data_IF_855302204873
#
_entry.id   IF_855302204873
#
_cell.length_a   1.000
_cell.length_b   1.000
_cell.length_c   1.000
_cell.angle_alpha   90.00
_cell.angle_beta   90.00
_cell.angle_gamma   90.00
#
_symmetry.space_group_name_H-M   'P 1'
#
loop_
_entity.id
_entity.type
_entity.pdbx_description
1 polymer ?
#
# COMPACT_ATOMS: atom_id res chain seq x y z
N UNK A 1 -11.70 -61.44 53.47
CA UNK A 1 -10.61 -60.88 54.02
C UNK A 1 -9.11 -60.67 53.75
N UNK A 2 -8.22 -60.53 52.29
CA UNK A 2 -6.87 -60.40 52.36
C UNK A 2 -6.26 -59.36 51.56
N UNK A 3 -5.49 -58.71 51.98
CA UNK A 3 -4.51 -57.55 51.51
C UNK A 3 -3.78 -58.20 50.43
N UNK A 4 -3.67 -57.18 49.57
CA UNK A 4 -2.23 -57.27 48.68
C UNK A 4 -1.96 -55.65 48.48
N UNK A 5 -0.91 -55.43 48.64
CA UNK A 5 0.03 -54.49 48.30
C UNK A 5 0.61 -55.13 47.17
N UNK A 6 1.77 -54.30 46.25
CA UNK A 6 2.01 -52.81 45.77
C UNK A 6 2.79 -53.33 44.33
N UNK A 7 2.99 -51.79 43.83
CA UNK A 7 4.21 -51.16 42.91
C UNK A 7 5.14 -52.64 41.77
N UNK A 8 4.67 -52.20 40.78
CA UNK A 8 5.80 -52.65 39.59
C UNK A 8 5.41 -51.93 38.09
N UNK A 9 5.71 -50.96 37.52
CA UNK A 9 7.03 -51.21 36.70
C UNK A 9 7.60 -49.95 36.04
N UNK A 10 8.89 -49.63 36.24
CA UNK A 10 9.41 -48.45 35.35
C UNK A 10 9.56 -49.29 34.30
N UNK A 11 9.22 -49.12 33.31
CA UNK A 11 9.71 -49.19 31.66
C UNK A 11 9.89 -48.27 30.39
N UNK A 12 11.17 -48.01 30.58
CA UNK A 12 11.73 -47.24 29.25
C UNK A 12 11.76 -47.71 28.53
N UNK A 13 10.67 -46.78 27.07
CA UNK A 13 12.12 -47.07 25.91
C UNK A 13 11.43 -45.51 25.02
N UNK A 14 12.22 -44.86 24.47
CA UNK A 14 12.39 -44.22 23.12
C UNK A 14 11.06 -43.58 22.08
N UNK A 15 11.17 -42.60 21.78
CA UNK A 15 11.09 -42.23 20.43
C UNK A 15 10.98 -40.58 19.99
N UNK A 16 12.60 -40.40 19.60
CA UNK A 16 12.59 -39.08 19.13
C UNK A 16 12.17 -38.66 17.62
N UNK A 17 11.08 -37.97 17.57
CA UNK A 17 10.52 -37.04 17.05
C UNK A 17 10.95 -35.31 16.45
N UNK A 18 11.67 -35.95 15.53
CA UNK A 18 12.35 -34.10 15.26
C UNK A 18 10.91 -33.93 14.28
N UNK A 19 10.42 -32.50 14.68
CA UNK A 19 9.68 -32.09 14.08
C UNK A 19 10.29 -30.98 12.92
N UNK A 20 10.70 -31.40 11.37
CA UNK A 20 10.96 -30.86 10.54
C UNK A 20 9.82 -29.86 10.18
N UNK A 21 9.78 -28.82 10.75
CA UNK A 21 9.58 -27.32 10.31
C UNK A 21 9.34 -27.41 8.61
N UNK A 22 8.77 -28.04 8.43
CA UNK A 22 8.45 -27.64 6.55
C UNK A 22 7.73 -26.14 6.44
N UNK A 23 8.50 -25.15 6.32
CA UNK A 23 7.75 -23.72 6.55
C UNK A 23 7.05 -23.79 5.07
N UNK A 24 5.74 -23.44 5.16
CA UNK A 24 4.94 -22.94 4.34
C UNK A 24 5.13 -21.71 3.67
N UNK A 25 6.06 -21.89 2.54
CA UNK A 25 6.91 -20.62 1.65
C UNK A 25 6.19 -20.64 0.91
N UNK A 26 4.66 -19.89 0.60
CA UNK A 26 4.36 -19.19 -0.42
C UNK A 26 5.08 -18.20 -1.19
N UNK A 27 4.53 -18.82 -2.54
CA UNK A 27 6.15 -17.58 -3.58
C UNK A 27 5.28 -16.31 -3.09
N UNK A 28 6.37 -15.71 -2.63
CA UNK A 28 6.10 -13.88 -2.03
C UNK A 28 6.29 -13.87 -3.37
N UNK A 29 6.06 -12.22 -4.08
CA UNK A 29 6.42 -11.34 -5.01
C UNK A 29 7.84 -10.92 -3.61
N UNK A 30 9.19 -11.38 -4.95
CA UNK A 30 10.09 -10.67 -4.10
C UNK A 30 10.10 -9.10 -3.76
N UNK A 31 10.18 -8.57 -2.46
CA UNK A 31 10.15 -7.43 -2.19
C UNK A 31 11.88 -7.24 -2.81
N UNK A 32 12.52 -6.33 -3.86
CA UNK A 32 13.55 -5.75 -4.11
C UNK A 32 14.58 -6.46 -3.16
N UNK A 33 15.49 -7.26 -3.08
CA UNK A 33 16.25 -7.47 -2.49
C UNK A 33 17.17 -7.05 -2.63
N UNK A 34 17.29 -5.87 -3.52
CA UNK A 34 18.45 -4.74 -2.98
C UNK A 34 19.21 -4.54 -1.66
N UNK A 35 20.51 -3.95 -1.69
CA UNK A 35 21.21 -3.63 -0.47
C UNK A 35 20.27 -2.43 -0.14
N UNK A 36 19.67 -2.54 1.47
CA UNK A 36 19.09 -1.52 1.69
C UNK A 36 19.91 -0.06 1.44
N UNK A 37 18.89 0.75 0.89
CA UNK A 37 19.61 2.19 0.77
C UNK A 37 20.08 2.77 1.50
N UNK A 38 21.35 3.48 1.73
CA UNK A 38 22.06 3.51 2.48
C UNK A 38 22.09 5.24 2.53
N UNK A 39 21.96 5.98 1.37
CA UNK A 39 21.64 7.55 1.29
C UNK A 39 20.81 7.63 0.59
N UNK A 40 20.00 8.36 0.78
CA UNK A 40 18.40 9.12 0.76
C UNK A 40 18.53 10.82 0.71
N UNK A 41 17.57 11.10 -0.98
CA UNK A 41 17.12 12.51 -0.68
C UNK A 41 15.66 12.36 -0.44
N UNK A 42 15.49 13.45 0.77
CA UNK A 42 14.64 13.80 1.16
C UNK A 42 13.00 14.95 0.13
N UNK A 43 12.17 14.90 -0.68
CA UNK A 43 11.89 15.37 -2.01
C UNK A 43 11.01 16.45 -0.93
N UNK A 44 10.46 18.14 -1.11
CA UNK A 44 9.36 18.69 -0.53
C UNK A 44 8.14 17.86 -0.45
N UNK A 45 7.81 18.02 1.20
CA UNK A 45 5.89 17.54 1.36
C UNK A 45 5.42 18.14 0.20
N UNK A 46 4.64 16.92 -0.65
CA UNK A 46 3.41 17.41 -1.06
C UNK A 46 2.29 17.39 0.32
N UNK A 47 1.48 19.01 0.09
CA UNK A 47 -0.18 18.73 0.72
C UNK A 47 -0.93 17.93 0.03
N UNK A 48 -1.96 17.04 0.30
CA UNK A 48 -3.19 16.91 -0.10
C UNK A 48 -3.64 16.56 0.19
N UNK A 49 -4.04 17.41 1.38
CA UNK A 49 -5.23 17.39 2.65
C UNK A 49 -5.62 18.65 2.55
N UNK A 50 -5.83 19.69 1.46
CA UNK A 50 -6.74 20.83 1.22
C UNK A 50 -6.39 22.00 2.28
N UNK A 51 -6.21 21.66 3.28
CA UNK A 51 -5.58 22.68 4.37
C UNK A 51 -4.02 23.28 4.31
N UNK A 52 -3.66 24.62 4.73
CA UNK A 52 -2.25 24.78 4.23
C UNK A 52 -1.95 24.37 5.57
N UNK A 53 -0.84 23.21 5.09
CA UNK A 53 0.67 22.90 6.08
C UNK A 53 1.90 23.72 6.34
N UNK A 54 2.58 23.84 7.67
CA UNK A 54 3.65 24.28 7.54
C UNK A 54 5.00 23.33 6.44
N UNK A 55 4.87 23.80 5.47
CA UNK A 55 6.02 22.50 4.30
C UNK A 55 7.29 22.67 5.54
N UNK A 56 7.85 23.76 5.55
CA UNK A 56 9.13 23.53 6.02
C UNK A 56 9.60 22.66 7.30
N UNK A 57 8.93 23.26 8.25
CA UNK A 57 8.61 22.27 9.54
C UNK A 57 8.85 21.12 9.58
N UNK A 58 7.78 20.64 8.38
CA UNK A 58 7.36 18.81 8.35
C UNK A 58 8.53 18.81 7.72
N UNK A 59 8.83 19.22 6.22
CA UNK A 59 10.41 18.73 5.92
C UNK A 59 11.23 18.69 6.77
N UNK A 60 11.82 19.25 7.67
CA UNK A 60 12.56 19.17 9.15
C UNK A 60 12.50 17.89 9.45
N UNK A 61 11.31 17.70 9.96
CA UNK A 61 10.96 16.78 11.29
C UNK A 61 10.70 15.41 10.25
N UNK A 62 10.86 15.47 9.04
CA UNK A 62 10.92 14.29 8.41
C UNK A 62 12.13 13.94 8.01
N UNK A 63 12.86 14.84 7.47
CA UNK A 63 14.25 14.73 7.65
C UNK A 63 15.20 13.59 8.85
N UNK A 64 14.77 14.72 9.63
CA UNK A 64 15.31 13.75 10.73
C UNK A 64 14.66 12.56 11.35
N UNK A 65 13.42 12.14 11.25
CA UNK A 65 12.48 11.12 11.17
C UNK A 65 13.31 10.01 10.67
N UNK A 66 14.01 10.16 8.58
CA UNK A 66 14.56 9.83 8.27
C UNK A 66 15.98 9.52 8.90
N UNK A 67 16.81 10.30 9.23
CA UNK A 67 18.14 10.29 9.86
C UNK A 67 18.00 9.58 11.00
N UNK A 68 17.10 9.09 11.85
CA UNK A 68 17.29 8.61 13.27
C UNK A 68 16.31 7.32 12.59
N UNK A 69 16.11 6.55 11.52
CA UNK A 69 15.85 5.63 11.17
C UNK A 69 17.47 5.10 10.82
N UNK A 70 18.24 5.79 10.37
CA UNK A 70 19.84 5.07 10.44
C UNK A 70 20.20 5.27 8.73
N UNK A 71 18.87 6.20 7.50
CA UNK A 71 19.79 6.72 6.50
C UNK A 71 20.62 7.89 6.29
N UNK A 72 21.69 7.72 5.54
CA UNK A 72 22.19 9.58 5.28
C UNK A 72 21.13 9.63 4.50
N UNK A 73 20.75 11.37 4.94
CA UNK A 73 20.23 12.25 4.26
C UNK A 73 21.42 13.16 3.34
N UNK A 74 20.21 13.45 1.78
CA UNK A 74 20.98 14.36 1.07
C UNK A 74 21.10 15.56 1.98
N UNK A 75 21.68 16.82 1.92
CA UNK A 75 21.93 18.10 2.12
C UNK A 75 20.61 18.85 1.91
N UNK A 76 19.39 19.20 2.19
CA UNK A 76 17.98 19.90 1.62
C UNK A 76 18.76 21.05 0.04
N UNK A 77 19.43 22.02 0.41
CA UNK A 77 20.05 22.55 -0.20
C UNK A 77 20.43 21.92 -1.98
N UNK A 78 20.93 20.97 -1.82
CA UNK A 78 21.46 20.25 -2.78
C UNK A 78 20.16 19.86 -3.54
N UNK A 79 19.22 19.32 -2.48
CA UNK A 79 18.20 18.47 -3.33
C UNK A 79 17.02 20.01 -3.80
N UNK A 80 17.40 21.11 -3.13
CA UNK A 80 16.59 21.92 -3.85
C UNK A 80 17.00 22.88 -5.45
N UNK A 81 18.43 22.43 -5.30
CA UNK A 81 19.33 22.94 -6.54
C UNK A 81 18.77 22.03 -7.49
N UNK A 82 18.88 20.59 -7.11
CA UNK A 82 18.77 19.66 -8.34
C UNK A 82 17.38 19.70 -8.90
N UNK A 83 16.36 19.76 -7.60
CA UNK A 83 14.88 20.33 -8.44
C UNK A 83 15.08 21.24 -9.22
N UNK A 84 15.26 22.65 -8.91
CA UNK A 84 15.75 23.18 -9.60
C UNK A 84 16.04 22.95 -11.10
N UNK A 85 17.24 22.38 -11.02
CA UNK A 85 18.09 22.69 -12.57
C UNK A 85 17.48 21.20 -13.10
N UNK A 86 16.25 20.71 -12.69
CA UNK A 86 15.79 19.34 -13.78
C UNK A 86 14.65 20.07 -13.87
N UNK A 87 14.04 21.01 -13.46
CA UNK A 87 13.08 21.58 -13.40
C UNK A 87 11.48 20.41 -12.70
N UNK A 88 11.96 19.80 -11.69
CA UNK A 88 10.92 18.99 -11.19
C UNK A 88 10.14 19.48 -10.63
N UNK A 89 8.81 19.96 -10.84
CA UNK A 89 7.42 20.96 -10.25
C UNK A 89 6.68 20.30 -9.26
N UNK A 90 6.78 18.59 -9.42
CA UNK A 90 5.75 17.66 -8.43
C UNK A 90 6.86 16.90 -8.04
N UNK A 91 6.58 16.70 -6.53
CA UNK A 91 7.24 15.97 -5.61
C UNK A 91 6.56 14.42 -5.42
N UNK A 92 5.55 14.27 -5.95
CA UNK A 92 4.19 13.57 -5.37
C UNK A 92 4.73 11.66 -5.90
N UNK A 93 5.72 11.86 -6.94
CA UNK A 93 5.48 10.97 -7.35
C UNK A 93 7.18 11.11 -7.96
N UNK A 94 7.68 9.48 -8.67
CA UNK A 94 8.75 10.00 -9.20
C UNK A 94 9.06 9.00 -10.49
N UNK A 95 9.64 9.83 -11.39
CA UNK A 95 9.97 8.85 -12.52
C UNK A 95 11.06 8.79 -13.35
N UNK A 96 11.26 7.45 -14.11
CA UNK A 96 12.26 7.14 -14.60
C UNK A 96 13.83 8.11 -14.47
N UNK A 97 13.76 9.61 -15.32
CA UNK A 97 14.27 10.43 -15.58
C UNK A 97 15.25 10.91 -14.21
N UNK A 98 13.73 11.42 -13.29
CA UNK A 98 14.37 11.93 -12.00
C UNK A 98 15.11 11.33 -11.23
N UNK A 99 15.02 9.50 -11.42
CA UNK A 99 15.10 8.68 -10.15
C UNK A 99 16.78 8.57 -10.60
N UNK A 100 16.61 8.40 -12.28
CA UNK A 100 18.52 8.13 -12.93
C UNK A 100 18.98 9.43 -12.27
N UNK A 101 18.40 10.66 -12.48
CA UNK A 101 19.27 12.20 -12.18
C UNK A 101 20.07 12.02 -10.89
N UNK A 102 19.12 11.34 -9.87
CA UNK A 102 19.08 11.78 -8.22
C UNK A 102 20.11 10.86 -8.27
N UNK A 103 20.41 9.66 -8.75
CA UNK A 103 21.61 8.47 -8.69
C UNK A 103 22.73 9.20 -9.08
N UNK A 104 22.59 9.86 -9.91
CA UNK A 104 23.96 10.04 -10.59
C UNK A 104 24.36 12.00 -9.94
N UNK A 105 23.53 12.69 -9.91
CA UNK A 105 23.85 13.51 -9.40
C UNK A 105 24.09 14.10 -7.62
N UNK A 106 22.95 13.25 -6.57
CA UNK A 106 22.80 12.87 -5.62
C UNK A 106 23.75 12.27 -5.05
N UNK A 107 24.10 11.32 -5.60
CA UNK A 107 24.64 9.49 -5.39
C UNK A 107 23.01 9.29 -4.23
N UNK A 108 22.28 9.15 -4.64
CA UNK A 108 20.91 8.41 -3.77
C UNK A 108 20.61 7.04 -4.07
N UNK A 109 20.29 6.40 -3.22
CA UNK A 109 20.19 5.10 -3.53
C UNK A 109 18.65 5.04 -3.56
N UNK A 110 17.96 5.90 -2.74
CA UNK A 110 16.47 6.21 -3.12
C UNK A 110 15.70 7.73 -2.78
N UNK A 111 14.96 7.92 -3.03
CA UNK A 111 14.38 8.75 -2.60
C UNK A 111 12.99 8.58 -1.52
N UNK A 112 12.86 9.89 -0.68
CA UNK A 112 11.61 9.56 0.06
C UNK A 112 11.34 10.65 -0.24
N UNK A 113 9.55 10.57 -0.52
CA UNK A 113 8.48 11.20 -0.74
C UNK A 113 7.29 11.01 0.58
N UNK A 114 7.43 12.37 0.76
CA UNK A 114 6.16 12.65 2.03
C UNK A 114 4.67 13.32 1.50
N UNK A 115 3.81 13.03 1.83
CA UNK A 115 2.33 13.22 1.39
C UNK A 115 1.57 13.79 2.96
N UNK A 116 1.22 15.21 2.76
CA UNK A 116 0.72 15.43 3.62
C UNK A 116 -1.20 15.22 3.99
N UNK A 117 -1.97 14.16 4.11
CA UNK A 117 -3.43 14.22 4.03
C UNK A 117 -4.38 15.07 4.67
N UNK A 118 -3.88 15.10 5.82
CA UNK A 118 -4.58 15.82 6.46
C UNK A 118 -3.90 16.75 7.56
N UNK A 119 -3.98 18.04 7.52
CA UNK A 119 -3.21 19.26 8.89
C UNK A 119 -3.87 19.85 9.07
N UNK A 120 -4.69 20.31 10.54
CA UNK A 120 -5.59 20.71 11.17
C UNK A 120 -4.55 21.13 12.63
N UNK A 121 -4.24 22.51 12.42
CA UNK A 121 -3.43 23.02 13.83
C UNK A 121 -4.45 23.08 15.17
N UNK A 122 -5.57 23.40 15.24
CA UNK A 122 -6.60 23.73 16.02
C UNK A 122 -7.66 23.15 16.16
N UNK A 123 -7.98 22.92 17.66
CA UNK A 123 -8.73 22.21 18.13
C UNK A 123 -9.80 21.27 17.37
N UNK A 124 -9.87 20.33 17.72
CA UNK A 124 -8.83 19.07 17.86
C UNK A 124 -7.70 19.17 16.84
N UNK A 125 -6.53 19.06 17.23
CA UNK A 125 -5.36 19.33 15.93
C UNK A 125 -5.35 17.62 15.61
N UNK A 126 -4.84 17.96 14.36
CA UNK A 126 -4.95 16.43 13.17
C UNK A 126 -3.38 16.69 12.48
N UNK A 127 -3.32 15.65 12.14
CA UNK A 127 -2.01 15.24 11.42
C UNK A 127 -2.55 14.07 10.68
N UNK A 128 -1.94 14.05 9.02
CA UNK A 128 -1.96 12.56 8.63
C UNK A 128 -1.03 12.89 7.35
N UNK A 129 -0.10 11.64 7.88
CA UNK A 129 1.47 11.72 6.84
C UNK A 129 1.60 10.34 5.80
N UNK A 130 1.72 10.35 4.74
CA UNK A 130 2.13 8.76 4.53
C UNK A 130 3.34 9.39 3.77
N UNK A 131 4.59 8.42 3.87
CA UNK A 131 5.96 8.42 3.54
C UNK A 131 6.08 7.58 2.64
N UNK A 132 6.89 7.51 1.49
CA UNK A 132 7.47 6.14 0.72
C UNK A 132 8.75 6.20 0.27
N UNK A 133 9.39 5.77 0.61
CA UNK A 133 10.61 5.42 0.16
C UNK A 133 11.00 4.60 -2.05
N UNK A 134 11.49 4.95 -2.81
CA UNK A 134 11.19 4.98 -3.70
C UNK A 134 12.81 4.45 -4.17
N UNK A 135 12.94 3.58 -5.10
CA UNK A 135 14.64 3.18 -5.55
C UNK A 135 14.76 4.20 -6.80
N UNK A 136 16.35 4.54 -6.74
CA UNK A 136 16.57 5.64 -8.02
C UNK A 136 16.79 4.50 -8.83
N UNK A 137 16.17 3.14 -8.58
CA UNK A 137 16.93 2.20 -9.93
C UNK A 137 16.38 2.58 -11.29
N UNK A 138 16.47 1.59 -12.20
CA UNK A 138 15.52 1.54 -13.52
C UNK A 138 15.00 0.43 -14.11
N UNK A 139 13.78 -0.44 -13.76
CA UNK A 139 12.69 1.53 -13.51
C UNK A 139 12.32 1.55 -11.69
N UNK A 140 12.49 3.03 -11.61
CA UNK A 140 12.20 3.02 -10.18
C UNK A 140 11.19 2.45 -9.11
N UNK A 141 11.06 1.72 -8.02
CA UNK A 141 10.33 0.97 -7.43
C UNK A 141 10.02 1.64 -6.48
N UNK A 142 8.94 0.93 -5.77
CA UNK A 142 8.58 1.31 -4.29
C UNK A 142 9.01 0.33 -3.28
N UNK A 143 10.09 0.66 -2.58
CA UNK A 143 10.83 -0.13 -1.40
C UNK A 143 10.05 -0.25 -0.49
N UNK A 144 9.07 0.80 0.27
CA UNK A 144 8.48 0.37 1.63
C UNK A 144 7.42 2.04 1.44
N UNK A 145 6.41 1.92 1.47
CA UNK A 145 5.08 2.91 1.79
C UNK A 145 4.47 2.88 3.55
N UNK A 146 4.44 3.53 4.35
CA UNK A 146 3.66 3.91 5.50
C UNK A 146 2.63 4.78 5.22
N UNK A 147 1.52 5.24 6.64
CA UNK A 147 0.70 6.19 6.95
C UNK A 147 0.57 6.16 8.60
N UNK A 148 0.24 7.39 8.97
CA UNK A 148 0.32 7.36 10.06
C UNK A 148 -1.26 8.70 10.33
N UNK A 149 -2.48 8.42 10.55
CA UNK A 149 -3.16 9.36 11.04
C UNK A 149 -3.25 9.71 12.81
N UNK A 150 -3.03 10.89 13.31
CA UNK A 150 -3.25 10.81 14.66
C UNK A 150 -4.25 12.57 14.63
N UNK A 151 -5.72 12.22 15.28
CA UNK A 151 -6.42 13.16 15.65
C UNK A 151 -6.40 13.62 17.44
N UNK A 152 -6.73 14.64 17.97
CA UNK A 152 -6.18 15.45 18.92
C UNK A 152 -7.75 14.81 20.34
N UNK A 153 -8.88 14.43 19.46
CA UNK A 153 -9.91 14.02 20.24
C UNK A 153 -10.18 12.17 19.66
N UNK A 154 -9.05 11.61 19.17
CA UNK A 154 -9.02 10.54 18.68
C UNK A 154 -9.62 9.41 20.04
N UNK A 155 -8.63 9.93 21.39
CA UNK A 155 -8.96 8.84 22.51
C UNK A 155 -9.12 9.78 23.36
N UNK A 156 -10.13 10.32 23.60
CA UNK A 156 -10.07 11.36 24.96
C UNK A 156 -10.23 10.83 26.17
N UNK A 157 -10.28 9.65 26.23
CA UNK A 157 -10.02 8.73 27.41
C UNK A 157 -11.48 9.28 28.45
N UNK A 158 -11.61 8.70 29.81
CA UNK A 158 -12.59 8.95 30.93
C UNK A 158 -12.25 11.08 31.04
N UNK A 159 -13.39 11.18 31.18
CA UNK A 159 -13.43 12.83 31.55
C UNK A 159 -13.18 13.59 30.52
N UNK A 160 -12.51 13.36 28.90
CA UNK A 160 -11.60 13.71 28.29
C UNK A 160 -10.07 14.40 28.48
N UNK A 161 -9.14 13.53 29.93
CA UNK A 161 -8.40 13.61 29.98
C UNK A 161 -7.16 13.08 29.06
N UNK A 162 -7.38 11.88 28.00
CA UNK A 162 -6.67 11.75 27.00
C UNK A 162 -6.69 12.74 25.39
N UNK A 163 -7.42 13.77 25.47
CA UNK A 163 -7.10 15.08 24.87
C UNK A 163 -5.81 15.45 24.27
N UNK A 164 -5.44 15.46 23.40
CA UNK A 164 -3.90 16.50 22.98
C UNK A 164 -4.85 17.53 21.85
N UNK A 165 -4.27 18.62 22.65
CA UNK A 165 -4.67 19.69 22.58
C UNK A 165 -3.48 20.85 21.41
N UNK A 166 -2.47 20.08 21.86
CA UNK A 166 -1.02 20.42 21.11
C UNK A 166 -0.32 19.84 20.07
N UNK A 167 -0.43 20.44 18.52
CA UNK A 167 0.03 19.94 17.19
C UNK A 167 1.33 19.58 17.26
N UNK A 168 2.35 19.94 17.91
CA UNK A 168 3.68 19.56 18.00
C UNK A 168 3.62 17.88 18.73
N UNK A 169 2.78 17.83 19.42
CA UNK A 169 2.40 16.24 20.07
C UNK A 169 1.91 15.43 19.47
N UNK A 170 1.16 15.87 18.30
CA UNK A 170 0.43 15.00 17.28
C UNK A 170 1.39 14.49 16.59
N UNK A 171 2.27 15.76 15.90
CA UNK A 171 2.93 15.50 14.92
C UNK A 171 4.55 14.22 15.55
N UNK A 172 4.57 14.39 16.53
CA UNK A 172 5.98 13.38 16.80
C UNK A 172 5.26 12.14 17.19
N UNK A 173 3.62 12.16 17.83
CA UNK A 173 3.48 11.07 17.68
C UNK A 173 3.41 10.18 16.77
N UNK A 174 2.90 10.86 15.49
CA UNK A 174 2.84 10.49 13.63
C UNK A 174 4.18 10.28 13.16
N UNK A 175 5.40 11.12 13.53
CA UNK A 175 6.29 10.76 12.72
C UNK A 175 7.24 9.49 13.76
N UNK A 176 6.85 9.85 14.87
CA UNK A 176 7.35 8.40 15.94
C UNK A 176 7.16 7.11 15.33
N UNK A 177 5.68 6.85 15.14
CA UNK A 177 5.24 5.78 14.29
C UNK A 177 5.70 5.18 13.15
N UNK A 178 6.09 6.23 12.33
CA UNK A 178 6.62 6.01 10.51
C UNK A 178 7.95 6.14 10.82
N UNK A 179 8.91 6.83 11.48
CA UNK A 179 10.05 6.25 11.87
C UNK A 179 10.50 5.02 12.54
N UNK A 180 9.88 4.47 13.20
CA UNK A 180 9.68 2.84 13.57
C UNK A 180 9.25 1.93 12.56
N UNK A 181 8.37 2.38 11.72
CA UNK A 181 7.90 1.66 10.64
C UNK A 181 9.01 1.71 9.19
N UNK A 182 9.48 2.54 9.77
CA UNK A 182 10.58 2.94 8.61
C UNK A 182 12.07 1.93 9.11
N UNK A 183 12.27 1.80 10.25
CA UNK A 183 13.26 1.47 10.77
C UNK A 183 13.02 -0.63 11.29
N UNK A 184 12.23 -0.56 11.17
CA UNK A 184 11.54 -1.91 10.87
C UNK A 184 11.91 -2.47 9.77
N UNK A 185 11.71 -2.01 8.33
CA UNK A 185 11.76 -2.31 7.26
C UNK A 185 13.25 -2.54 7.01
N UNK A 186 13.85 -1.28 7.47
CA UNK A 186 15.37 -1.33 7.15
C UNK A 186 16.22 -2.62 7.81
N UNK A 187 15.75 -2.90 9.06
CA UNK A 187 16.50 -3.95 9.44
C UNK A 187 16.31 -5.31 9.42
N UNK A 188 14.60 -5.75 9.26
CA UNK A 188 14.17 -6.72 8.93
C UNK A 188 13.33 -7.12 7.72
N UNK A 189 13.40 -6.33 6.77
CA UNK A 189 12.09 -6.25 5.48
C UNK A 189 10.78 -6.28 5.50
N UNK A 190 10.87 -5.75 7.21
CA UNK A 190 9.19 -5.50 7.48
C UNK A 190 8.37 -4.97 6.45
N UNK A 191 6.92 -5.42 5.96
CA UNK A 191 6.35 -4.32 5.53
C UNK A 191 5.80 -3.45 6.13
N UNK A 192 5.33 -2.38 5.42
CA UNK A 192 4.16 -1.68 6.10
C UNK A 192 3.21 -2.08 7.02
N UNK A 193 2.68 -1.36 8.05
CA UNK A 193 1.92 -1.59 8.55
C UNK A 193 0.20 -1.27 7.79
N UNK A 194 -0.62 -2.56 7.53
CA UNK A 194 -2.37 -2.36 7.14
C UNK A 194 -3.18 -1.48 7.85
N UNK A 195 -3.75 -0.55 7.33
CA UNK A 195 -5.19 -0.65 8.29
C UNK A 195 -5.62 -1.68 8.88
N UNK A 196 -5.96 -2.09 9.82
CA UNK A 196 -7.57 -2.80 9.83
C UNK A 196 -8.65 -2.96 9.40
N UNK A 197 -8.84 -3.70 8.38
CA UNK A 197 -10.27 -3.79 8.04
C UNK A 197 -11.04 -4.07 8.74
N UNK A 198 -12.23 -3.09 8.46
CA UNK A 198 -13.47 -3.06 9.37
C UNK A 198 -14.81 -3.85 9.12
N UNK A 199 -15.34 -4.36 9.60
CA UNK A 199 -16.66 -4.90 8.77
C UNK A 199 -17.54 -4.22 8.55
N UNK A 200 -17.80 -2.59 9.45
CA UNK A 200 -18.16 -1.80 8.80
C UNK A 200 -18.32 -0.95 7.58
N UNK A 201 -17.19 -1.06 7.24
CA UNK A 201 -16.66 -0.47 5.91
C UNK A 201 -16.23 -1.36 4.70
N UNK A 202 -16.60 -2.48 5.25
CA UNK A 202 -16.93 -3.55 3.42
C UNK A 202 -17.70 -2.68 2.63
N UNK A 203 -17.25 -3.16 1.34
CA UNK A 203 -17.74 -2.75 0.40
C UNK A 203 -19.53 -2.87 0.17
N UNK A 204 -20.27 -2.02 0.09
CA UNK A 204 -21.73 -2.15 -0.16
C UNK A 204 -22.05 -3.23 -1.35
N UNK A 205 -21.72 -2.99 -2.86
CA UNK A 205 -21.35 -3.62 -4.08
C UNK A 205 -20.19 -3.95 -4.32
N UNK A 206 -19.65 -5.63 -4.49
CA UNK A 206 -19.22 -6.03 -5.32
C UNK A 206 -19.12 -6.78 -5.94
N UNK A 207 -18.26 -6.66 -7.58
CA UNK A 207 -18.63 -7.34 -8.94
C UNK A 207 -17.21 -7.89 -8.62
N UNK A 208 -17.22 -9.11 -8.95
CA UNK A 208 -15.54 -10.62 -9.32
C UNK A 208 -15.86 -11.14 -10.48
N UNK A 209 -15.00 -10.60 -11.48
CA UNK A 209 -14.89 -11.50 -12.57
C UNK A 209 -14.27 -13.26 -12.05
N UNK A 210 -14.80 -14.73 -12.61
CA UNK A 210 -14.30 -15.51 -12.56
C UNK A 210 -13.31 -15.71 -13.59
N UNK A 211 -12.64 -14.43 -14.54
CA UNK A 211 -11.41 -15.02 -15.18
C UNK A 211 -10.52 -13.85 -14.48
N UNK A 212 -10.23 -14.00 -13.01
CA UNK A 212 -9.38 -12.88 -12.73
C UNK A 212 -8.30 -13.67 -12.31
N UNK A 213 -7.50 -14.37 -12.13
CA UNK A 213 -6.43 -15.07 -11.96
C UNK A 213 -5.90 -15.45 -10.50
N UNK A 214 -5.02 -15.94 -10.00
CA UNK A 214 -4.39 -16.04 -8.88
C UNK A 214 -2.96 -15.11 -9.18
N UNK A 215 -2.35 -14.61 -7.59
CA UNK A 215 -0.90 -13.33 -8.17
C UNK A 215 0.06 -14.24 -8.27
N UNK A 216 1.22 -13.92 -8.80
CA UNK A 216 1.70 -12.87 -8.65
C UNK A 216 0.99 -11.61 -9.09
N UNK A 217 0.65 -9.90 -9.00
CA UNK A 217 0.13 -9.00 -10.20
C UNK A 217 1.21 -8.06 -9.77
N UNK A 218 1.70 -7.48 -10.98
CA UNK A 218 1.96 -6.22 -10.98
C UNK A 218 0.86 -4.74 -11.54
N UNK A 219 0.46 -4.03 -10.48
CA UNK A 219 -0.23 -3.49 -10.58
C UNK A 219 -0.46 -2.20 -10.62
N UNK A 220 -0.58 -1.32 -11.63
CA UNK A 220 -0.89 0.28 -11.49
C UNK A 220 -1.77 0.90 -11.36
N UNK A 221 -1.66 1.82 -10.30
CA UNK A 221 -3.17 2.78 -9.79
C UNK A 221 -2.68 3.81 -10.85
N UNK A 222 -4.39 4.09 -10.97
CA UNK A 222 -3.97 5.17 -12.02
C UNK A 222 -4.99 6.83 -10.68
N UNK A 223 -4.12 7.89 -11.10
CA UNK A 223 -5.02 8.91 -10.17
C UNK A 223 -6.82 9.12 -10.07
N UNK A 224 -7.08 8.91 -8.94
CA UNK A 224 -8.38 8.84 -9.08
C UNK A 224 -8.99 10.02 -9.42
N UNK A 225 -10.09 10.26 -9.51
CA UNK A 225 -11.01 10.88 -10.29
C UNK A 225 -12.01 12.05 -9.14
N UNK A 226 -12.02 13.00 -8.82
CA UNK A 226 -12.28 13.94 -7.71
C UNK A 226 -13.60 14.33 -7.96
N UNK A 227 -14.59 13.95 -7.01
CA UNK A 227 -16.30 14.69 -7.19
C UNK A 227 -16.69 15.80 -6.24
N UNK A 228 -15.55 15.41 -5.45
CA UNK A 228 -15.38 16.10 -3.96
C UNK A 228 -15.37 17.93 -4.09
N UNK A 229 -15.61 18.79 -2.94
CA UNK A 229 -15.23 20.22 -3.00
C UNK A 229 -13.78 20.03 -2.30
N UNK A 230 -13.42 19.38 -1.53
CA UNK A 230 -11.17 18.62 -1.02
C UNK A 230 -10.69 18.47 -3.02
N UNK A 231 -10.08 19.48 -3.36
CA UNK A 231 -9.35 19.70 -4.51
C UNK A 231 -8.33 18.35 -4.31
N UNK A 232 -7.99 17.96 -3.07
CA UNK A 232 -6.77 16.69 -3.63
C UNK A 232 -7.29 15.27 -2.79
N UNK A 233 -8.40 14.91 -2.87
CA UNK A 233 -9.11 14.12 -2.28
C UNK A 233 -9.06 12.83 -3.08
N UNK A 234 -9.49 12.98 -4.46
CA UNK A 234 -8.75 11.84 -5.41
C UNK A 234 -6.61 11.49 -5.18
N UNK A 235 -6.06 12.15 -4.79
CA UNK A 235 -4.36 11.89 -4.75
C UNK A 235 -4.43 11.13 -3.17
N UNK A 236 -5.32 11.68 -2.07
CA UNK A 236 -4.93 11.10 -1.45
C UNK A 236 -5.92 9.83 -1.42
N UNK A 237 -6.78 9.38 -1.68
CA UNK A 237 -7.62 8.26 -1.89
C UNK A 237 -6.37 6.89 -2.91
N UNK A 238 -6.32 7.84 -4.09
CA UNK A 238 -5.44 6.96 -4.82
C UNK A 238 -3.84 6.06 -3.70
N UNK A 239 -3.32 7.34 -2.98
CA UNK A 239 -1.82 7.17 -2.24
C UNK A 239 -2.35 6.14 -0.83
N UNK A 240 -3.44 6.16 -0.28
CA UNK A 240 -4.03 5.09 0.72
C UNK A 240 -4.32 3.89 -0.09
N UNK A 241 -4.94 3.99 -1.50
CA UNK A 241 -4.72 2.43 -1.99
C UNK A 241 -3.83 2.12 -2.02
N UNK A 242 -2.47 2.76 -2.95
CA UNK A 242 -1.07 2.19 -3.07
C UNK A 242 -0.76 1.94 -1.95
N UNK A 243 -0.47 2.32 -0.96
CA UNK A 243 -0.34 1.67 0.27
C UNK A 243 -0.99 0.43 1.00
N UNK A 244 -1.82 0.33 0.79
CA UNK A 244 -2.86 -0.85 1.52
C UNK A 244 -2.44 -2.18 0.75
N UNK A 245 -2.30 -1.69 -0.66
CA UNK A 245 -1.77 -3.00 -1.92
C UNK A 245 -0.12 -3.14 -2.10
N UNK A 246 0.81 -2.31 -1.46
CA UNK A 246 2.32 -2.21 -1.16
C UNK A 246 2.78 -2.82 0.14
N UNK A 247 1.38 -3.23 0.62
CA UNK A 247 1.80 -3.92 2.00
C UNK A 247 1.53 -5.51 1.43
N UNK A 248 0.30 -5.79 0.50
CA UNK A 248 0.28 -7.01 0.44
C UNK A 248 1.61 -7.74 -0.62
N UNK A 249 1.65 -9.16 -0.22
CA UNK A 249 2.89 -10.43 -0.41
C UNK A 249 2.35 -10.55 -2.17
N UNK A 250 1.24 -10.50 -2.37
CA UNK A 250 1.30 -11.12 -3.47
C UNK A 250 0.86 -9.88 -4.59
N UNK A 251 1.28 -8.64 -4.70
CA UNK A 251 1.29 -7.23 -5.44
C UNK A 251 2.52 -6.39 -5.30
N UNK A 252 3.03 -6.05 -6.92
CA UNK A 252 4.01 -5.28 -7.23
C UNK A 252 3.10 -3.90 -7.22
N UNK A 253 3.35 -2.52 -6.60
CA UNK A 253 2.78 -1.54 -7.12
C UNK A 253 3.59 -0.50 -8.11
N UNK A 254 3.10 -0.65 -8.58
CA UNK A 254 4.02 0.45 -9.78
C UNK A 254 3.95 2.04 -9.44
N UNK A 255 4.58 2.54 -9.35
CA UNK A 255 5.53 3.94 -8.89
C UNK A 255 4.23 4.60 -9.48
N UNK A 256 3.56 5.67 -8.65
CA UNK A 256 2.82 6.88 -9.26
C UNK A 256 3.19 7.82 -10.01
N UNK A 257 4.19 8.01 -9.51
CA UNK A 257 4.80 9.04 -11.38
C UNK A 257 5.54 8.42 -12.24
N UNK A 258 5.70 7.26 -11.89
CA UNK A 258 5.84 6.02 -13.50
C UNK A 258 4.34 6.29 -14.33
N UNK A 259 3.66 5.95 -13.52
CA UNK A 259 2.33 6.06 -13.55
C UNK A 259 1.89 7.36 -14.65
N UNK A 260 1.54 8.37 -14.12
CA UNK A 260 1.65 9.90 -14.55
C UNK A 260 2.77 10.32 -15.72
N UNK A 261 4.01 10.00 -15.91
CA UNK A 261 4.70 10.23 -16.53
C UNK A 261 3.99 9.73 -17.80
N UNK A 262 3.67 8.22 -18.01
CA UNK A 262 3.21 7.56 -19.02
C UNK A 262 1.87 8.09 -19.34
N UNK A 263 0.77 8.59 -18.21
CA UNK A 263 -0.39 9.49 -19.00
C UNK A 263 0.04 10.93 -19.17
N UNK A 264 1.07 11.05 -19.10
CA UNK A 264 1.49 12.88 -19.71
C UNK A 264 1.99 12.56 -21.32
N UNK A 265 2.91 11.69 -20.82
CA UNK A 265 3.56 11.64 -22.39
C UNK A 265 2.63 11.20 -23.25
N UNK A 266 1.16 10.44 -22.98
CA UNK A 266 0.47 10.24 -24.26
C UNK A 266 -0.72 11.07 -24.00
N UNK A 267 -0.91 11.82 -23.16
CA UNK A 267 -1.99 12.95 -23.33
C UNK A 267 -3.14 12.43 -22.88
N UNK A 268 -3.25 11.15 -21.93
CA UNK A 268 -4.44 10.22 -21.56
C UNK A 268 -4.98 11.48 -20.71
N UNK A 269 -6.35 11.88 -20.73
CA UNK A 269 -6.99 12.67 -20.38
C UNK A 269 -8.12 11.32 -19.58
N UNK A 270 -8.90 11.84 -18.14
CA UNK A 270 -9.20 10.82 -17.33
C UNK A 270 -10.78 11.37 -16.92
N UNK A 271 -11.88 12.24 -18.12
CA UNK A 271 -12.74 13.70 -17.84
C UNK A 271 -13.48 13.34 -17.16
N UNK A 272 -13.80 11.72 -17.51
CA UNK A 272 -15.40 10.78 -16.87
C UNK A 272 -15.12 8.98 -16.59
N UNK A 273 -13.67 8.51 -15.98
CA UNK A 273 -13.41 7.53 -15.99
C UNK A 273 -11.78 6.92 -16.58
N UNK A 274 -11.71 5.80 -16.57
CA UNK A 274 -10.91 5.01 -17.15
C UNK A 274 -11.26 4.03 -18.72
N UNK A 275 -11.22 4.55 -19.73
CA UNK A 275 -11.85 3.85 -20.57
C UNK A 275 -10.92 2.77 -20.90
N UNK A 276 -11.28 1.20 -21.56
CA UNK A 276 -10.55 0.01 -22.05
C UNK A 276 -9.13 0.71 -22.47
N UNK A 277 -9.51 1.17 -23.26
CA UNK A 277 -8.45 1.60 -24.40
C UNK A 277 -7.14 2.39 -23.65
N UNK A 278 -7.69 3.65 -22.75
CA UNK A 278 -6.56 4.42 -21.93
C UNK A 278 -6.00 3.17 -20.78
N UNK A 279 -7.12 2.28 -20.72
CA UNK A 279 -6.27 1.49 -19.52
C UNK A 279 -5.32 0.17 -20.58
N UNK A 280 -5.45 -0.24 -21.33
CA UNK A 280 -4.77 -1.13 -22.30
C UNK A 280 -3.45 -0.40 -22.45
N UNK A 281 -3.38 1.22 -22.92
CA UNK A 281 -2.51 1.85 -23.17
C UNK A 281 -1.63 1.54 -21.98
N UNK A 282 -1.89 2.19 -20.88
CA UNK A 282 -1.27 1.83 -19.62
C UNK A 282 -0.76 0.97 -19.18
N UNK A 283 -1.18 -0.44 -19.51
CA UNK A 283 -0.77 -1.79 -18.92
C UNK A 283 0.42 -1.76 -20.25
N UNK A 284 0.25 -1.79 -21.30
CA UNK A 284 1.21 -1.34 -22.02
C UNK A 284 2.86 -1.15 -21.65
N UNK A 285 2.64 0.51 -21.49
CA UNK A 285 3.79 0.85 -21.12
C UNK A 285 3.91 0.46 -20.15
N UNK A 286 3.46 0.14 -18.72
CA UNK A 286 4.33 -0.18 -17.88
C UNK A 286 4.82 -1.34 -17.25
N UNK A 287 3.78 -2.52 -18.66
CA UNK A 287 4.26 -3.68 -18.09
C UNK A 287 3.28 -4.30 -17.13
N UNK A 288 2.11 -3.79 -16.97
CA UNK A 288 1.26 -3.94 -15.80
C UNK A 288 0.00 -5.07 -16.49
N UNK A 289 -0.27 -6.03 -15.13
CA UNK A 289 -0.88 -7.25 -15.09
C UNK A 289 -2.42 -6.21 -15.01
N UNK A 290 -3.00 -5.30 -13.92
CA UNK A 290 -3.74 -5.21 -13.58
C UNK A 290 -3.67 -3.52 -13.47
N UNK A 291 -4.80 -2.83 -13.93
CA UNK A 291 -5.07 -1.38 -14.01
C UNK A 291 -6.19 -0.60 -12.94
N UNK A 292 -5.53 -0.31 -11.63
CA UNK A 292 -7.06 0.23 -10.74
C UNK A 292 -7.44 1.92 -10.94
N UNK A 293 -9.17 1.74 -11.33
CA UNK A 293 -9.20 3.10 -11.42
C UNK A 293 -9.99 3.33 -10.46
N UNK A 294 -10.37 4.81 -9.95
CA UNK A 294 -11.26 5.06 -9.14
C UNK A 294 -11.80 6.55 -8.71
N UNK A 295 -12.98 6.57 -8.40
CA UNK A 295 -13.88 7.80 -8.10
C UNK A 295 -14.13 8.36 -6.38
N UNK A 296 -13.56 8.85 -6.34
CA UNK A 296 -13.87 10.04 -5.06
C UNK A 296 -14.96 10.42 -4.93
N UNK A 297 -16.08 10.41 -4.60
CA UNK A 297 -17.97 10.79 -4.61
C UNK A 297 -17.96 11.82 -3.10
N UNK A 298 -17.42 11.31 -2.11
CA UNK A 298 -17.17 11.91 -0.80
C UNK A 298 -16.05 11.94 -0.27
N UNK A 299 -15.85 13.28 1.25
CA UNK A 299 -14.18 12.88 1.39
C UNK A 299 -15.00 14.41 2.11
N UNK A 300 -15.59 14.08 3.62
CA UNK A 300 -15.72 14.84 4.49
C UNK A 300 -15.14 14.62 5.87
N UNK A 301 -13.96 15.59 6.54
CA UNK A 301 -13.55 15.64 7.50
C UNK A 301 -14.98 15.70 8.78
N UNK A 302 -15.26 14.94 9.69
CA UNK A 302 -15.97 15.42 11.17
C UNK A 302 -16.13 16.89 11.28
N UNK A 303 -16.66 17.58 11.63
CA UNK A 303 -17.23 19.08 12.12
C UNK A 303 -16.99 18.25 14.11
N UNK A 304 -17.09 19.81 14.98
CA UNK A 304 -17.07 19.09 16.05
C UNK A 304 -18.18 18.83 16.85
N UNK A 305 -19.68 18.20 16.38
CA UNK A 305 -20.38 17.48 16.36
C UNK A 305 -20.59 16.43 15.00
N UNK A 306 -19.91 15.94 14.00
CA UNK A 306 -19.96 15.35 13.23
C UNK A 306 -19.45 14.41 12.84
N UNK A 307 -19.19 13.16 12.08
CA UNK A 307 -18.25 12.27 12.10
C UNK A 307 -17.74 12.01 10.60
N UNK A 308 -16.77 12.01 10.28
CA UNK A 308 -16.23 11.83 8.71
C UNK A 308 -16.60 10.92 7.60
N UNK A 309 -16.30 11.36 6.73
CA UNK A 309 -17.45 10.31 5.53
C UNK A 309 -16.40 10.66 4.48
N UNK A 310 -16.67 9.31 3.98
CA UNK A 310 -16.03 8.44 2.78
C UNK A 310 -16.26 7.96 2.05
N UNK A 311 -16.98 8.33 0.40
CA UNK A 311 -17.28 7.54 -0.04
C UNK A 311 -16.17 7.18 -1.85
N UNK A 312 -15.94 5.93 -1.89
CA UNK A 312 -14.88 5.34 -3.15
C UNK A 312 -15.58 4.80 -3.80
N UNK A 313 -15.50 4.78 -5.15
CA UNK A 313 -16.13 3.39 -5.89
C UNK A 313 -14.36 3.11 -6.69
N UNK A 314 -14.17 2.01 -6.77
CA UNK A 314 -12.82 1.04 -6.90
C UNK A 314 -12.88 0.21 -8.25
N UNK A 315 -12.40 0.42 -9.53
CA UNK A 315 -12.23 -0.19 -10.18
C UNK A 315 -11.49 -1.10 -10.88
N UNK A 316 -10.96 -2.68 -11.12
CA UNK A 316 -9.66 -3.46 -11.80
C UNK A 316 -9.91 -3.70 -12.97
N UNK A 317 -9.41 -3.60 -13.54
CA UNK A 317 -9.10 -3.75 -15.49
C UNK A 317 -8.30 -4.93 -15.67
N UNK A 318 -8.24 -5.77 -16.15
CA UNK A 318 -7.07 -6.86 -15.91
C UNK A 318 -6.78 -6.54 -17.80
N UNK A 319 -5.26 -6.75 -17.81
CA UNK A 319 -4.57 -6.70 -18.85
C UNK A 319 -4.93 -8.14 -20.00
N UNK A 320 -5.25 -9.40 -19.65
CA UNK A 320 -5.18 -10.79 -20.52
C UNK A 320 -6.67 -10.70 -20.86
N UNK A 321 -7.53 -9.82 -20.55
CA UNK A 321 -8.76 -10.54 -21.06
C UNK A 321 -9.29 -8.52 -21.51
N UNK A 322 -8.87 -7.66 -21.35
CA UNK A 322 -9.75 -6.30 -21.87
C UNK A 322 -10.71 -5.83 -20.88
N UNK A 323 -11.34 -6.74 -19.28
CA UNK A 323 -12.67 -6.74 -18.78
C UNK A 323 -12.23 -5.97 -17.69
N UNK A 324 -13.41 -5.76 -17.26
CA UNK A 324 -13.46 -5.09 -15.32
C UNK A 324 -13.41 -6.93 -14.49
N UNK A 325 -12.24 -6.50 -14.31
CA UNK A 325 -11.81 -7.76 -13.38
C UNK A 325 -12.46 -7.66 -11.78
N UNK A 326 -12.43 -6.55 -11.58
CA UNK A 326 -13.15 -6.42 -9.94
C UNK A 326 -13.92 -4.98 -10.28
N UNK A 327 -14.85 -4.86 -9.27
CA UNK A 327 -15.58 -3.58 -8.55
C UNK A 327 -15.93 -3.50 -7.45
N UNK A 328 -15.98 -2.09 -6.93
CA UNK A 328 -17.24 -2.08 -5.88
C UNK A 328 -17.07 -0.94 -5.40
N UNK A 329 -17.98 -0.79 -4.52
CA UNK A 329 -18.44 0.94 -3.89
C UNK A 329 -18.58 0.24 -2.80
N UNK A 330 -17.76 1.42 -1.99
CA UNK A 330 -17.27 1.48 -0.42
C UNK A 330 -17.63 2.90 -0.03
N UNK A 331 -18.44 2.85 0.94
CA UNK A 331 -18.78 3.99 1.61
C UNK A 331 -18.32 3.61 3.59
N UNK A 332 -18.22 4.68 3.80
CA UNK A 332 -17.48 4.80 5.37
C UNK A 332 -18.20 6.28 6.09
N UNK A 333 -18.75 5.74 7.36
CA UNK A 333 -19.67 6.72 7.88
C UNK A 333 -18.51 6.67 9.30
N UNK A 334 -17.92 7.36 9.75
CA UNK A 334 -17.08 7.43 11.36
C UNK A 334 -18.43 7.40 12.46
N UNK A 335 -19.39 7.58 12.38
CA UNK A 335 -20.46 7.29 12.99
C UNK A 335 -20.80 5.85 13.10
N UNK A 336 -21.19 5.21 12.18
CA UNK A 336 -21.27 3.91 12.06
C UNK A 336 -20.18 3.24 13.18
N UNK A 337 -21.27 2.24 13.93
CA UNK A 337 -21.16 1.87 15.17
C UNK A 337 -20.56 2.29 16.47
N UNK A 338 -20.88 3.34 16.92
CA UNK A 338 -20.79 4.48 17.59
C UNK A 338 -21.47 3.84 18.51
N UNK A 339 -21.29 3.50 19.61
CA UNK A 339 -21.59 3.30 20.90
C UNK A 339 -21.70 4.57 22.14
N UNK A 340 -22.26 3.93 23.42
CA UNK A 340 -22.43 4.86 24.80
C UNK A 340 -21.28 6.15 24.43
N UNK A 341 -21.04 7.49 24.99
CA UNK A 341 -20.08 8.35 25.18
C UNK A 341 -18.99 8.67 23.86
N UNK A 342 -19.84 8.44 22.00
CA UNK A 342 -18.64 8.85 21.21
C UNK A 342 -17.41 7.64 20.78
N UNK A 343 -17.74 6.36 21.83
CA UNK A 343 -16.96 5.17 21.40
C UNK A 343 -17.19 4.95 20.32
N UNK A 344 -16.22 4.67 19.49
CA UNK A 344 -15.70 4.06 18.11
C UNK A 344 -15.80 5.48 17.11
N UNK A 345 -16.34 6.54 17.69
CA UNK A 345 -16.64 7.19 16.58
C UNK A 345 -15.40 8.03 15.77
N UNK A 346 -15.14 7.77 14.64
CA UNK A 346 -14.15 8.50 13.69
C UNK A 346 -14.37 9.96 13.06
N UNK A 347 -13.62 11.08 13.60
CA UNK A 347 -14.30 12.34 13.14
C UNK A 347 -12.82 12.89 11.73
N UNK A 348 -11.98 12.27 11.32
CA UNK A 348 -10.69 12.40 10.90
C UNK A 348 -11.29 11.34 9.61
N UNK A 349 -11.38 12.38 8.18
CA UNK A 349 -11.35 11.70 6.85
C UNK A 349 -10.42 10.77 6.37
N UNK A 350 -9.56 11.11 6.75
CA UNK A 350 -8.02 10.26 6.50
C UNK A 350 -7.83 9.12 7.13
N UNK A 351 -8.54 9.13 8.22
CA UNK A 351 -8.91 7.51 9.05
C UNK A 351 -9.89 6.51 8.63
N UNK A 352 -10.88 7.17 8.41
CA UNK A 352 -11.77 6.69 7.45
C UNK A 352 -11.66 5.94 6.49
N UNK A 353 -11.13 6.96 5.42
CA UNK A 353 -10.34 6.73 4.13
C UNK A 353 -9.37 5.11 4.29
N UNK A 354 -8.48 5.31 5.35
CA UNK A 354 -7.57 4.27 5.77
C UNK A 354 -8.40 2.63 5.48
N UNK A 355 -9.12 2.84 6.45
CA UNK A 355 -9.83 1.66 7.27
C UNK A 355 -10.71 1.30 6.00
N UNK A 356 -11.25 1.99 5.36
CA UNK A 356 -12.47 1.88 3.97
C UNK A 356 -11.32 1.13 2.78
N UNK A 357 -10.09 2.05 2.45
CA UNK A 357 -8.95 1.69 1.95
C UNK A 357 -8.75 0.30 1.71
N UNK A 358 -8.74 -0.29 3.24
CA UNK A 358 -8.14 -1.63 3.37
C UNK A 358 -9.03 -3.00 3.49
N UNK A 359 -10.50 -2.66 3.98
CA UNK A 359 -11.32 -3.75 3.36
C UNK A 359 -11.71 -3.53 1.81
N UNK A 360 -11.90 -2.78 1.10
CA UNK A 360 -11.81 -2.66 -0.26
C UNK A 360 -10.57 -3.58 -0.94
N UNK A 361 -8.82 -3.69 -0.50
CA UNK A 361 -8.02 -4.40 -0.84
C UNK A 361 -7.85 -5.41 -0.49
N UNK A 362 -8.68 -5.56 0.79
CA UNK A 362 -9.23 -7.20 1.21
C UNK A 362 -10.25 -7.85 0.61
N UNK A 363 -11.32 -7.20 0.46
CA UNK A 363 -12.50 -7.58 -0.58
C UNK A 363 -11.94 -8.30 -2.09
N UNK A 364 -10.88 -7.52 -2.69
CA UNK A 364 -10.34 -7.53 -3.97
C UNK A 364 -9.77 -9.07 -3.74
N UNK A 365 -9.31 -9.70 -2.47
CA UNK A 365 -8.78 -11.16 -2.39
C UNK A 365 -7.94 -11.68 -3.46
N UNK A 366 -6.83 -10.89 -3.56
CA UNK A 366 -5.61 -11.18 -5.06
C UNK A 366 -4.77 -12.15 -4.22
N UNK A 367 -5.22 -13.45 -4.17
CA UNK A 367 -4.53 -14.58 -3.58
C UNK A 367 -3.13 -14.82 -4.30
N UNK A 368 -2.80 -15.46 -3.46
CA UNK A 368 -1.37 -16.20 -4.28
C UNK A 368 -1.42 -17.54 -4.67
N UNK A 369 -1.31 -17.73 -5.91
CA UNK A 369 -1.16 -19.49 -6.37
C UNK A 369 -0.60 -19.80 -5.58
N UNK A 370 -1.19 -21.29 -5.48
CA UNK A 370 -0.74 -22.59 -4.64
C UNK A 370 0.20 -23.05 -5.96
N UNK A 371 1.62 -22.95 -5.41
CA UNK A 371 2.60 -24.12 -6.02
C UNK A 371 3.17 -23.55 -7.75
N UNK A 372 3.96 -22.47 -7.47
CA UNK A 372 5.26 -22.24 -8.61
C UNK A 372 6.81 -22.04 -7.51
N UNK A 373 6.77 -23.19 -6.91
CA UNK A 373 7.74 -23.79 -6.20
C UNK A 373 8.55 -24.69 -7.02
N UNK A 374 9.89 -23.94 -7.84
CA UNK A 374 10.31 -24.52 -8.64
C UNK A 374 10.14 -25.95 -8.79
N UNK A 375 9.75 -26.96 -9.92
CA UNK A 375 9.83 -27.98 -10.49
C UNK A 375 11.19 -27.62 -11.78
N UNK A 376 12.05 -28.26 -11.12
CA UNK A 376 13.60 -28.17 -12.18
C UNK A 376 12.50 -29.19 -13.32
N UNK A 377 13.13 -28.76 -14.58
CA UNK A 377 12.84 -29.16 -15.93
C UNK A 377 13.58 -30.69 -16.13
N UNK A 378 12.70 -31.82 -15.55
CA UNK A 378 13.24 -33.00 -16.01
C UNK A 378 12.16 -33.34 -17.09
N UNK A 379 12.37 -33.28 -19.00
CA UNK A 379 11.17 -33.69 -20.13
C UNK A 379 11.08 -34.55 -19.96
N UNK A 380 9.48 -34.98 -19.49
CA UNK A 380 8.95 -36.79 -19.37
C UNK A 380 8.88 -36.58 -20.67
N UNK A 381 10.02 -37.56 -21.84
CA UNK A 381 8.99 -37.55 -22.80
C UNK A 381 8.02 -38.30 -23.08
N UNK A 382 7.01 -37.79 -23.87
CA UNK A 382 5.84 -38.40 -24.31
C UNK A 382 6.39 -40.01 -25.09
N UNK A 383 5.97 -40.44 -24.69
CA UNK A 383 5.81 -41.93 -25.28
C UNK A 383 4.21 -42.54 -25.72
N UNK A 384 4.24 -41.70 -27.21
CA UNK A 384 3.52 -42.45 -28.05
C UNK A 384 2.67 -43.48 -28.21
N UNK A 385 1.90 -44.30 -27.36
CA UNK A 385 1.69 -45.75 -27.77
C UNK A 385 0.63 -45.72 -29.24
N UNK A 386 1.02 -45.88 -30.33
CA UNK A 386 0.29 -46.03 -31.50
C UNK A 386 -0.08 -47.05 -31.04
N UNK A 387 -1.41 -47.59 -31.45
CA UNK A 387 -2.30 -48.72 -31.53
C UNK A 387 -2.22 -48.96 -33.17
N UNK A 388 -1.39 -49.77 -33.59
CA UNK A 388 -1.52 -50.73 -34.97
C UNK A 388 -2.90 -51.47 -35.00
N UNK A 389 -3.61 -51.23 -36.00
CA UNK A 389 -4.33 -51.90 -36.53
C UNK A 389 -4.11 -52.71 -37.15
N UNK A 390 -4.19 -54.22 -37.19
CA UNK A 390 -4.25 -55.00 -37.65
C UNK A 390 -5.48 -55.56 -38.61
N UNK A 391 -5.05 -55.21 -40.16
CA UNK A 391 -5.68 -55.56 -41.06
C UNK A 391 -5.39 -57.17 -41.24
N UNK A 392 -6.45 -58.14 -41.63
CA UNK A 392 -5.89 -59.40 -42.16
C UNK A 392 -6.96 -59.31 -43.25
N UNK A 393 -5.73 -59.55 -44.29
CA UNK A 393 -6.06 -59.99 -45.55
C UNK A 393 -6.14 -61.43 -45.75
N UNK A 394 -6.94 -61.56 -46.85
CA UNK A 394 -7.77 -63.06 -47.33
C UNK A 394 -6.86 -63.99 -47.49
N UNK A 395 -6.94 -65.22 -46.99
CA UNK A 395 -6.91 -66.02 -48.80
C UNK A 395 -8.21 -67.17 -48.11
#
# INVERSE_FOLDING_TARGET
>A
MTSYRSCSTRTALLLALAVSGAGCGGARVPVATGPAPARVAVFPTVNVGGGAAPAEDLDRAIEDTVARAGLEVVPRKAVEEFLARHRVRNTSGVDAETAVAAREELGADAIVIAAVGAYQPQSPPRLAVTLRLVSTGEPPRILWIDGAVRSGDERPGLLGLGLIRDQARVQRIVLDRLGRSLRAFLHGGARASRCEPERRYRPRLVFRSPRLREGPFKVAVLPFINETRRRSAGDAATLELVRQLSASPAVEVVEPGLVRSVLLANRLLMPGGVSVDVASTVLDKLDADLVIAGVVRRYEDGGPSGAARVELTVQVLDRAHEVVAWSSVSEGDGADGVWWFDFGLVRNSADVLCRVAASVVDGMDLRIAPGSGGADGTPTRSRTRSSARREYGAR
#
